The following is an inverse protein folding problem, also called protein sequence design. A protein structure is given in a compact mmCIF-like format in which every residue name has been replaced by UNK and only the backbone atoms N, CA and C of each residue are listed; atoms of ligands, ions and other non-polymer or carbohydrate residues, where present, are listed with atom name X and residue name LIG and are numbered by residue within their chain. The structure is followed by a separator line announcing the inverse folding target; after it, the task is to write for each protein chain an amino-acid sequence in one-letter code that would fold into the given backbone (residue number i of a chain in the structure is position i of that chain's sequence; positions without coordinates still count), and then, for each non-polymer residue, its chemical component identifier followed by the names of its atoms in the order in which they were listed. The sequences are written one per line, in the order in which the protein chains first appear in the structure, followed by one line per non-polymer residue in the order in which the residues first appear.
data_IF_263916148140
#
_entry.id   IF_263916148140
#
_cell.length_a   1.000
_cell.length_b   1.000
_cell.length_c   1.000
_cell.angle_alpha   90.00
_cell.angle_beta   90.00
_cell.angle_gamma   90.00
#
_symmetry.space_group_name_H-M   'P 1'
#
loop_
_entity.id
_entity.type
_entity.pdbx_description
1 polymer ?
#
# COMPACT_ATOMS: atom_id res chain seq x y z
N UNK A 1 4.43 14.62 -5.57
CA UNK A 1 2.90 14.22 -5.95
C UNK A 1 2.49 12.71 -5.92
N UNK A 2 1.23 12.20 -5.29
CA UNK A 2 1.39 11.24 -4.37
C UNK A 2 0.81 10.19 -5.54
N UNK A 3 1.23 9.12 -6.02
CA UNK A 3 0.77 7.96 -7.45
C UNK A 3 0.59 6.43 -6.84
N UNK A 4 -0.37 6.16 -7.61
CA UNK A 4 -0.80 4.12 -7.30
C UNK A 4 0.88 3.78 -7.71
N UNK A 5 1.17 2.53 -6.65
CA UNK A 5 2.11 2.15 -6.62
C UNK A 5 3.86 2.95 -5.73
N UNK A 6 3.66 4.17 -5.77
CA UNK A 6 4.29 4.58 -4.45
C UNK A 6 4.32 3.87 -3.39
N UNK A 7 5.29 3.66 -2.70
CA UNK A 7 5.66 3.59 -0.78
C UNK A 7 6.41 4.29 -0.23
N UNK A 8 5.47 4.48 1.17
CA UNK A 8 5.53 5.57 1.45
C UNK A 8 5.94 5.12 3.43
N UNK A 9 6.78 5.69 3.82
CA UNK A 9 6.82 5.44 5.08
C UNK A 9 5.58 6.51 5.58
N UNK A 10 5.12 5.62 6.51
CA UNK A 10 3.73 6.32 7.08
C UNK A 10 3.62 6.45 8.56
N UNK A 11 2.79 7.50 9.63
CA UNK A 11 2.56 7.23 10.78
C UNK A 11 1.12 7.05 10.66
N UNK A 12 0.50 5.98 11.08
CA UNK A 12 -0.48 5.01 11.30
C UNK A 12 -0.87 4.83 12.54
N UNK A 13 -0.17 6.18 13.67
CA UNK A 13 -0.86 5.79 14.88
C UNK A 13 -0.71 4.83 15.52
N UNK A 14 0.87 3.85 15.62
CA UNK A 14 1.26 2.55 15.48
C UNK A 14 2.49 3.38 16.62
N UNK A 15 3.18 2.55 17.02
CA UNK A 15 4.17 2.31 17.80
C UNK A 15 5.35 3.08 16.97
N UNK A 16 5.23 2.25 15.70
CA UNK A 16 6.60 2.53 15.11
C UNK A 16 5.81 3.07 13.48
N UNK A 17 6.78 4.16 12.73
CA UNK A 17 6.12 4.16 11.44
C UNK A 17 5.95 2.82 10.62
N UNK A 18 5.24 2.89 9.45
CA UNK A 18 5.31 1.43 8.92
C UNK A 18 5.30 2.00 7.07
N UNK A 19 5.67 1.27 5.98
CA UNK A 19 5.89 1.57 5.22
C UNK A 19 4.60 1.05 4.56
N UNK A 20 3.79 1.63 3.51
CA UNK A 20 2.44 1.77 2.47
C UNK A 20 2.68 1.63 1.13
N UNK A 21 2.07 0.58 0.99
CA UNK A 21 1.90 0.79 -0.90
C UNK A 21 0.44 1.71 -1.12
N UNK A 22 0.44 2.85 -1.90
CA UNK A 22 -0.41 3.78 -2.34
C UNK A 22 -0.77 2.38 -3.55
N UNK A 23 -1.91 2.48 -3.00
CA UNK A 23 -3.56 1.81 -4.41
C UNK A 23 -4.19 2.83 -4.59
N UNK A 24 -4.58 3.69 -4.19
CA UNK A 24 -5.33 5.05 -5.17
C UNK A 24 -4.62 5.35 -5.82
N UNK A 25 -5.28 6.43 -6.98
CA UNK A 25 -5.01 6.98 -7.85
C UNK A 25 -4.80 8.81 -7.65
N UNK A 26 -3.95 9.41 -8.12
CA UNK A 26 -3.97 10.78 -7.83
C UNK A 26 -5.74 11.14 -7.90
N UNK A 27 -6.32 11.03 -8.88
CA UNK A 27 -7.57 11.91 -9.49
C UNK A 27 -8.41 11.72 -7.71
N UNK A 28 -8.54 10.35 -6.99
CA UNK A 28 -8.58 10.04 -5.87
C UNK A 28 -8.43 10.98 -4.53
N UNK A 29 -6.91 10.82 -4.86
CA UNK A 29 -6.35 11.93 -3.72
C UNK A 29 -6.92 13.58 -3.15
N UNK A 30 -6.93 14.01 -4.77
CA UNK A 30 -7.30 15.40 -4.82
C UNK A 30 -8.47 15.56 -4.44
N UNK A 31 -9.73 15.01 -5.27
CA UNK A 31 -10.78 15.00 -4.86
C UNK A 31 -11.24 14.51 -3.26
N UNK A 32 -10.79 13.32 -2.77
CA UNK A 32 -11.08 13.11 -1.27
C UNK A 32 -10.06 13.38 -0.08
N UNK A 33 -8.99 14.13 -0.72
CA UNK A 33 -8.03 14.83 0.47
C UNK A 33 -7.32 13.37 1.11
N UNK A 34 -7.43 12.30 0.84
CA UNK A 34 -7.20 11.37 1.78
C UNK A 34 -6.30 10.28 0.19
N UNK A 35 -6.01 9.08 0.74
CA UNK A 35 -5.23 8.26 0.13
C UNK A 35 -5.26 6.69 0.72
N UNK A 36 -5.68 5.98 -0.33
CA UNK A 36 -6.00 4.39 -0.15
C UNK A 36 -4.47 3.60 0.07
N UNK A 37 -4.39 3.04 1.24
CA UNK A 37 -2.61 2.13 1.44
C UNK A 37 -2.80 1.01 1.84
N UNK A 38 -2.29 0.07 1.57
CA UNK A 38 -1.95 -1.46 1.90
C UNK A 38 -0.81 -1.20 3.06
N UNK A 39 -0.85 -1.75 3.93
CA UNK A 39 0.08 -1.79 4.93
C UNK A 39 1.29 -2.51 4.43
N UNK A 40 2.63 -2.97 5.21
CA UNK A 40 3.24 -3.94 5.30
C UNK A 40 3.27 -4.57 6.42
N UNK A 41 3.25 -6.04 6.43
CA UNK A 41 3.45 -7.44 7.27
C UNK A 41 4.43 -7.61 7.31
N UNK A 42 4.56 -7.71 8.60
CA UNK A 42 6.07 -8.82 9.12
C UNK A 42 5.26 -10.18 8.69
N UNK A 43 6.25 -10.89 8.01
CA UNK A 43 5.89 -12.48 7.99
C UNK A 43 6.79 -13.48 8.27
N UNK A 44 6.69 -14.59 8.94
CA UNK A 44 7.36 -15.44 9.98
C UNK A 44 7.49 -16.54 8.35
N UNK A 45 8.92 -17.22 8.85
CA UNK A 45 8.92 -18.06 8.16
C UNK A 45 8.42 -19.43 7.98
N UNK A 46 7.84 -19.58 6.34
CA UNK A 46 6.39 -20.29 6.76
C UNK A 46 4.99 -19.90 6.66
N UNK A 47 4.73 -18.93 6.78
CA UNK A 47 3.60 -18.05 6.43
C UNK A 47 3.29 -18.55 5.09
N UNK A 48 2.10 -18.41 4.78
CA UNK A 48 1.44 -18.48 3.42
C UNK A 48 1.14 -17.21 3.14
N UNK A 49 1.28 -17.26 2.06
CA UNK A 49 1.05 -16.18 1.05
C UNK A 49 -0.50 -16.13 0.41
N UNK A 50 -1.22 -15.10 0.79
CA UNK A 50 -2.42 -15.71 -0.02
C UNK A 50 -2.68 -14.37 -1.12
N UNK A 51 -3.04 -14.74 -2.19
CA UNK A 51 -3.45 -13.71 -3.53
C UNK A 51 -3.55 -12.06 -3.45
N UNK A 52 -4.18 -12.04 -2.29
CA UNK A 52 -4.81 -10.48 -1.85
C UNK A 52 -3.10 -9.49 -1.43
N UNK A 53 -2.26 -10.70 -0.97
CA UNK A 53 -0.72 -9.77 -0.59
C UNK A 53 -0.01 -9.78 -1.52
N UNK A 54 0.97 -8.80 -2.07
CA UNK A 54 1.54 -8.21 -2.84
C UNK A 54 3.15 -7.85 -2.14
N UNK A 55 4.39 -8.49 -3.05
CA UNK A 55 5.60 -8.55 -2.44
C UNK A 55 6.01 -7.63 -3.56
N UNK A 56 6.87 -6.70 -2.91
CA UNK A 56 7.50 -5.78 -3.69
C UNK A 56 9.15 -6.24 -2.79
N UNK A 57 10.01 -6.45 -3.50
CA UNK A 57 11.85 -7.03 -2.63
C UNK A 57 11.25 -7.80 -1.87
N UNK A 58 11.62 -7.79 -0.71
CA UNK A 58 11.05 -8.43 0.79
C UNK A 58 10.61 -7.93 1.67
N UNK A 59 9.55 -6.60 1.04
CA UNK A 59 8.31 -5.74 2.29
C UNK A 59 7.31 -6.47 1.50
N UNK A 60 6.00 -7.02 2.08
CA UNK A 60 4.58 -7.83 1.91
C UNK A 60 3.49 -6.81 2.60
N UNK A 61 3.02 -6.59 1.75
CA UNK A 61 2.29 -5.53 1.56
C UNK A 61 0.02 -6.14 1.53
N UNK A 62 0.02 -5.98 2.54
CA UNK A 62 -1.65 -6.49 2.79
C UNK A 62 -2.64 -5.83 1.87
N UNK A 63 -3.13 -6.10 0.93
CA UNK A 63 -3.98 -5.37 -0.08
C UNK A 63 -5.37 -5.93 0.56
N UNK A 64 -5.80 -6.54 1.28
CA UNK A 64 -6.78 -7.32 2.01
C UNK A 64 -7.46 -6.10 3.55
N UNK A 65 -6.11 -5.41 3.58
CA UNK A 65 -6.20 -4.82 5.05
C UNK A 65 -6.05 -3.14 4.58
N UNK A 66 -6.69 -2.45 3.58
CA UNK A 66 -6.53 -1.38 2.77
C UNK A 66 -6.89 -0.63 4.12
N UNK A 67 -6.44 0.86 3.90
CA UNK A 67 -6.99 1.80 4.90
C UNK A 67 -6.90 2.95 3.95
N UNK A 68 -8.09 3.96 4.43
CA UNK A 68 -8.02 5.27 4.11
C UNK A 68 -7.30 5.84 5.34
N UNK A 69 -6.49 6.89 4.69
CA UNK A 69 -5.82 7.91 5.52
C UNK A 69 -5.30 9.55 4.88
N UNK A 70 -5.25 10.47 5.53
CA UNK A 70 -5.37 11.58 5.63
C UNK A 70 -3.86 11.19 4.30
N UNK A 71 -3.83 12.61 3.28
CA UNK A 71 -2.36 12.21 2.57
C UNK A 71 -1.19 12.91 3.49
N UNK A 72 -1.37 13.90 4.40
CA UNK A 72 -0.13 14.52 5.25
C UNK A 72 0.31 12.87 6.27
N UNK A 73 -0.53 12.00 6.67
CA UNK A 73 0.38 10.90 7.29
C UNK A 73 1.21 10.20 6.34
N UNK A 74 1.45 10.76 4.99
CA UNK A 74 2.62 9.83 4.05
C UNK A 74 3.30 11.01 4.39
N UNK A 75 4.91 10.26 5.14
CA UNK A 75 5.81 11.46 5.32
C UNK A 75 7.13 11.49 4.34
N UNK A 76 6.97 10.35 3.46
CA UNK A 76 8.76 10.33 3.06
C UNK A 76 7.93 9.49 1.59
N UNK A 77 8.46 9.47 0.35
CA UNK A 77 8.41 8.37 -0.49
C UNK A 77 9.78 7.89 -0.31
N UNK A 78 9.25 6.30 0.30
CA UNK A 78 10.88 5.54 0.34
C UNK A 78 11.34 4.64 -0.92
N UNK A 79 9.87 4.68 -2.24
CA UNK A 79 10.28 3.46 -3.11
C UNK A 79 9.42 3.68 -3.77
N UNK A 80 9.17 2.66 -4.82
CA UNK A 80 8.00 2.77 -6.06
C UNK A 80 8.22 1.38 -6.68
N UNK A 81 6.94 0.78 -6.70
CA UNK A 81 6.47 -0.17 -6.88
C UNK A 81 6.85 -0.40 -8.98
N UNK A 82 7.12 -1.96 -8.79
CA UNK A 82 7.44 -1.89 -10.31
C UNK A 82 5.96 -2.05 -11.02
N UNK A 83 5.52 -1.80 -12.50
CA UNK A 83 4.15 -1.59 -13.09
C UNK A 83 3.63 -3.04 -12.89
N UNK A 84 4.48 -3.98 -13.17
CA UNK A 84 4.01 -5.37 -12.70
C UNK A 84 2.96 -5.62 -11.50
N UNK A 85 3.78 -4.55 -10.63
CA UNK A 85 3.04 -4.88 -9.05
C UNK A 85 1.85 -4.04 -8.99
N UNK A 86 1.85 -2.90 -10.04
CA UNK A 86 0.47 -1.73 -9.76
C UNK A 86 -0.75 -2.89 -10.44
N UNK A 87 -0.55 -3.72 -11.65
CA UNK A 87 -1.21 -4.28 -12.44
C UNK A 87 -1.92 -5.26 -11.22
N UNK A 88 -0.97 -6.37 -10.41
CA UNK A 88 -1.38 -7.27 -9.29
C UNK A 88 -2.41 -6.60 -8.49
N UNK A 89 -1.95 -5.70 -7.74
CA UNK A 89 -2.77 -5.00 -6.98
C UNK A 89 -4.09 -4.73 -7.48
N UNK A 90 -4.23 -4.36 -8.79
CA UNK A 90 -5.81 -3.65 -9.29
C UNK A 90 -6.13 -5.20 -10.08
N UNK A 91 -5.75 -6.60 -9.64
CA UNK A 91 -6.05 -7.72 -9.91
C UNK A 91 -6.76 -8.06 -8.29
N UNK A 92 -5.92 -7.47 -7.94
CA UNK A 92 -6.50 -8.47 -6.04
C UNK A 92 -7.63 -7.20 -5.67
N UNK A 93 -7.51 -6.05 -5.97
CA UNK A 93 -8.38 -5.48 -5.83
C UNK A 93 -9.99 -5.86 -6.53
N UNK A 94 -10.02 -6.35 -7.64
CA UNK A 94 -11.27 -7.02 -8.20
C UNK A 94 -11.83 -8.31 -7.73
N UNK A 95 -10.53 -8.83 -7.07
CA UNK A 95 -10.74 -10.05 -6.23
C UNK A 95 -11.69 -9.92 -5.17
N UNK A 96 -11.42 -8.90 -4.42
CA UNK A 96 -12.40 -8.42 -2.88
C UNK A 96 -13.22 -7.43 -3.09
N UNK A 97 -13.58 -6.94 -4.07
CA UNK A 97 -14.39 -6.00 -4.25
C UNK A 97 -15.56 -6.53 -5.27
#
# INVERSE_FOLDING_TARGET
MIEAGDIYLADLNEDRRLRVLVVSNERFHRLAGRVLVAPELALLPGDVTFPWRVTVDDTTFAVDLLRSVPAERLLERVDRAPAGVVKQVEQVLRHIT
#
